data_IF_484961363726
#
_entry.id   IF_484961363726
#
_cell.length_a   1.000
_cell.length_b   1.000
_cell.length_c   1.000
_cell.angle_alpha   90.00
_cell.angle_beta   90.00
_cell.angle_gamma   90.00
#
_symmetry.space_group_name_H-M   'P 1'
#
loop_
_entity.id
_entity.type
_entity.pdbx_description
1 polymer ?
#
# COMPACT_ATOMS: atom_id res chain seq x y z
N UNK A 1 1.86 11.14 -16.62
CA UNK A 1 1.18 9.62 -16.35
C UNK A 1 1.57 8.75 -15.64
N UNK A 2 0.69 9.48 -14.34
CA UNK A 2 0.92 8.51 -12.85
C UNK A 2 -0.13 6.99 -13.50
N UNK A 3 -1.46 7.11 -13.92
CA UNK A 3 -2.79 6.57 -14.20
C UNK A 3 -2.40 4.75 -14.39
N UNK A 4 -1.14 4.53 -14.13
CA UNK A 4 -0.56 3.01 -14.92
C UNK A 4 0.10 2.37 -13.41
N UNK A 5 0.97 3.08 -12.73
CA UNK A 5 1.84 2.80 -11.73
C UNK A 5 1.15 2.15 -10.49
N UNK A 6 0.27 2.56 -10.10
CA UNK A 6 -0.45 1.95 -8.63
C UNK A 6 -1.11 0.38 -9.44
N UNK A 7 -1.79 0.34 -10.09
CA UNK A 7 -2.28 -0.93 -10.94
C UNK A 7 -0.81 -1.71 -11.33
N UNK A 8 0.36 -1.43 -11.02
CA UNK A 8 1.38 -2.30 -11.79
C UNK A 8 2.23 -2.68 -10.25
N UNK A 9 1.73 -2.04 -9.53
CA UNK A 9 2.15 -2.27 -7.90
C UNK A 9 1.31 -3.42 -6.99
N UNK A 10 0.13 -3.22 -7.59
CA UNK A 10 -0.83 -4.04 -7.09
C UNK A 10 -0.65 -5.14 -7.56
N UNK A 11 -1.14 -5.45 -8.67
CA UNK A 11 -0.23 -6.90 -9.64
C UNK A 11 0.77 -7.60 -9.02
N UNK A 12 2.14 -6.53 -8.98
CA UNK A 12 3.29 -7.09 -8.10
C UNK A 12 3.48 -7.77 -6.52
N UNK A 13 1.92 -7.49 -5.55
CA UNK A 13 2.00 -6.96 -4.58
C UNK A 13 1.75 -8.45 -4.33
N UNK A 14 0.19 -9.01 -5.35
CA UNK A 14 -0.57 -10.33 -5.38
C UNK A 14 0.22 -11.31 -5.77
N UNK A 15 1.32 -11.45 -6.93
CA UNK A 15 2.53 -12.02 -7.23
C UNK A 15 3.59 -12.40 -6.26
N UNK A 16 4.16 -11.49 -5.24
CA UNK A 16 4.96 -11.82 -4.35
C UNK A 16 4.09 -12.10 -3.52
N UNK A 17 3.20 -12.21 -2.59
CA UNK A 17 2.13 -12.45 -2.12
C UNK A 17 2.46 -14.07 -1.98
N UNK A 18 1.73 -14.44 -3.56
CA UNK A 18 1.57 -15.97 -3.93
C UNK A 18 2.77 -17.08 -3.75
N UNK A 19 3.86 -16.09 -4.03
CA UNK A 19 5.26 -16.77 -3.81
C UNK A 19 5.60 -16.89 -2.25
N UNK A 20 5.24 -16.18 -1.44
CA UNK A 20 5.60 -16.20 -0.06
C UNK A 20 4.97 -16.65 0.56
N UNK A 21 3.59 -16.45 0.63
CA UNK A 21 2.78 -17.30 1.11
C UNK A 21 1.40 -18.05 0.95
N UNK A 22 2.11 -18.95 -0.25
CA UNK A 22 1.30 -20.59 -1.74
C UNK A 22 -0.35 -19.99 -2.04
N UNK A 23 -0.88 -19.20 -1.95
CA UNK A 23 -1.87 -18.65 -2.36
C UNK A 23 -2.48 -17.44 -3.29
N UNK A 24 -3.08 -17.39 -4.46
CA UNK A 24 -3.39 -16.01 -4.94
C UNK A 24 -4.54 -15.33 -4.27
N UNK A 25 -4.39 -14.15 -3.56
CA UNK A 25 -4.68 -13.39 -3.36
C UNK A 25 -6.08 -12.99 -3.87
N UNK A 26 -7.21 -12.56 -3.37
CA UNK A 26 -8.20 -11.99 -4.87
C UNK A 26 -8.06 -10.22 -5.09
N UNK A 27 -8.59 -10.78 -6.47
CA UNK A 27 -8.29 -8.90 -7.06
C UNK A 27 -8.89 -7.90 -7.01
N UNK A 28 -8.35 -6.77 -6.60
CA UNK A 28 -7.87 -5.71 -6.01
C UNK A 28 -8.90 -4.89 -7.38
N UNK A 29 -10.18 -4.43 -6.63
CA UNK A 29 -11.54 -3.16 -7.37
C UNK A 29 -11.43 -2.31 -7.09
N UNK A 30 -10.66 -1.22 -8.06
CA UNK A 30 -10.32 -0.18 -7.54
C UNK A 30 -11.99 0.86 -8.45
N UNK A 31 -12.06 1.42 -8.05
CA UNK A 31 -13.41 2.67 -7.89
C UNK A 31 -13.13 4.05 -7.68
N UNK A 32 -13.37 5.04 -8.30
CA UNK A 32 -13.72 6.36 -8.09
C UNK A 32 -14.65 6.59 -7.20
N UNK A 33 -14.74 7.49 -5.92
CA UNK A 33 -15.45 8.13 -5.19
C UNK A 33 -15.32 9.25 -4.64
N UNK A 34 -16.33 9.67 -5.62
CA UNK A 34 -16.40 11.19 -5.86
C UNK A 34 -16.93 12.13 -4.20
N UNK A 35 -17.43 11.11 -3.20
CA UNK A 35 -17.44 11.75 -1.84
C UNK A 35 -16.32 11.55 -0.68
N UNK A 36 -15.10 11.11 -1.30
CA UNK A 36 -14.12 11.26 -0.66
C UNK A 36 -13.26 12.27 -0.81
N UNK A 37 -12.75 13.20 0.76
CA UNK A 37 -12.09 14.27 0.28
C UNK A 37 -10.83 14.11 -0.55
N UNK A 38 -10.36 15.11 -1.24
CA UNK A 38 -9.43 15.03 -2.41
C UNK A 38 -7.84 14.53 -2.11
N UNK A 39 -7.23 13.26 -3.09
CA UNK A 39 -6.29 12.49 -2.38
C UNK A 39 -6.31 11.77 -1.41
N UNK A 40 -7.58 11.52 -1.00
CA UNK A 40 -7.92 10.11 0.09
C UNK A 40 -8.07 9.32 -0.69
N UNK A 41 -8.01 8.18 -0.03
CA UNK A 41 -8.27 7.20 -0.36
C UNK A 41 -8.99 6.10 0.77
N UNK A 42 -9.59 4.94 0.76
CA UNK A 42 -10.10 3.78 1.68
C UNK A 42 -9.87 2.67 1.01
N UNK A 43 -9.37 1.65 1.45
CA UNK A 43 -9.38 -0.39 1.34
C UNK A 43 -10.54 -0.47 1.95
N UNK A 44 -11.15 -1.69 1.45
CA UNK A 44 -12.36 -2.23 1.66
C UNK A 44 -12.32 -3.91 1.59
N UNK A 45 -12.64 -4.36 2.51
CA UNK A 45 -12.74 -5.85 2.59
C UNK A 45 -13.83 -6.11 2.96
N UNK A 46 -15.22 -7.28 1.66
CA UNK A 46 -16.06 -7.28 1.80
C UNK A 46 -16.93 -6.39 2.12
N UNK A 47 -17.02 -4.99 1.83
CA UNK A 47 -17.68 -4.16 2.17
C UNK A 47 -17.31 -3.51 2.92
N UNK A 48 -16.66 -3.77 4.28
CA UNK A 48 -16.20 -2.65 5.55
C UNK A 48 -14.84 -2.61 5.15
N UNK A 49 -14.79 -0.77 5.52
CA UNK A 49 -13.28 -0.58 5.73
C UNK A 49 -12.09 -0.97 6.72
N UNK A 50 -11.17 -1.65 6.12
CA UNK A 50 -10.08 -2.11 7.03
C UNK A 50 -8.86 -0.69 7.14
N UNK A 51 -8.98 0.21 6.52
CA UNK A 51 -7.63 0.87 6.29
C UNK A 51 -8.12 2.38 4.76
N UNK A 52 -7.82 2.97 5.71
CA UNK A 52 -7.73 4.53 4.39
C UNK A 52 -6.64 5.42 4.99
N UNK A 53 -6.14 6.73 4.09
CA UNK A 53 -5.27 7.66 4.25
C UNK A 53 -5.60 8.31 3.16
N UNK A 54 -4.35 9.01 2.87
CA UNK A 54 -3.90 10.34 2.14
C UNK A 54 -2.53 10.07 1.14
N UNK A 55 -3.04 10.32 -0.02
CA UNK A 55 -1.73 9.97 -0.89
C UNK A 55 -1.42 11.48 -2.14
N UNK A 56 -0.84 12.22 -2.16
CA UNK A 56 -1.21 13.50 -2.73
C UNK A 56 -0.12 13.31 -3.50
N UNK A 57 -0.91 13.38 -5.02
CA UNK A 57 0.08 13.30 -6.06
C UNK A 57 0.95 14.34 -6.65
N UNK A 58 2.07 14.00 -7.00
CA UNK A 58 3.38 14.83 -7.32
C UNK A 58 3.80 15.86 -5.84
N UNK A 59 3.24 15.12 -4.80
CA UNK A 59 4.36 15.15 -3.89
C UNK A 59 4.96 13.83 -2.68
N UNK A 60 6.01 13.49 -2.10
CA UNK A 60 6.27 12.73 -1.60
C UNK A 60 6.18 12.86 0.15
N UNK A 61 6.17 11.23 0.25
CA UNK A 61 6.17 10.86 2.12
C UNK A 61 7.49 11.12 2.34
N UNK A 62 7.97 11.76 3.17
CA UNK A 62 9.38 11.08 3.65
C UNK A 62 8.97 11.11 5.51
N UNK A 63 9.18 9.75 5.87
CA UNK A 63 8.68 8.75 6.68
C UNK A 63 10.51 8.76 7.96
N UNK A 64 9.71 9.07 8.75
CA UNK A 64 10.97 9.26 9.93
C UNK A 64 11.06 8.09 10.42
N UNK A 65 11.80 6.85 10.62
CA UNK A 65 12.45 5.42 10.81
C UNK A 65 13.03 5.33 12.18
N UNK A 66 12.80 6.90 13.03
CA UNK A 66 13.19 6.87 14.46
C UNK A 66 14.75 7.61 14.35
N UNK A 67 15.49 7.69 13.81
CA UNK A 67 16.86 8.06 13.73
C UNK A 67 16.94 9.20 12.18
N UNK A 68 15.94 9.71 11.99
CA UNK A 68 15.77 11.18 11.11
C UNK A 68 16.22 12.48 11.80
N UNK A 69 16.87 13.01 11.37
CA UNK A 69 17.74 14.46 11.67
C UNK A 69 16.70 15.84 11.27
N UNK A 70 16.33 16.60 12.18
CA UNK A 70 16.05 18.07 11.57
C UNK A 70 14.39 17.58 11.44
N UNK A 71 13.77 19.04 11.11
CA UNK A 71 12.34 19.32 10.52
C UNK A 71 12.53 19.32 8.92
N UNK A 72 11.76 18.78 8.43
CA UNK A 72 11.00 19.36 6.61
C UNK A 72 9.80 20.31 6.79
N UNK A 73 10.06 20.76 5.87
CA UNK A 73 8.94 21.58 5.80
C UNK A 73 8.33 21.54 4.86
N UNK A 74 6.29 21.21 5.08
CA UNK A 74 5.24 20.32 4.74
C UNK A 74 4.52 19.97 5.58
N UNK A 75 3.34 19.13 5.40
CA UNK A 75 2.10 18.73 6.35
C UNK A 75 2.68 17.23 6.54
N UNK A 76 2.90 17.66 8.14
CA UNK A 76 2.90 16.47 9.17
C UNK A 76 1.71 15.20 8.70
N UNK A 77 2.19 14.39 8.75
CA UNK A 77 0.82 13.21 8.64
C UNK A 77 1.79 11.78 9.28
N UNK A 78 1.34 10.61 9.05
CA UNK A 78 1.59 9.65 10.05
C UNK A 78 1.11 8.55 8.60
N UNK A 79 2.39 7.48 8.94
CA UNK A 79 2.58 6.47 7.32
C UNK A 79 1.72 5.22 7.74
N UNK A 80 0.58 5.37 7.20
CA UNK A 80 -0.89 4.55 7.04
C UNK A 80 -0.23 3.12 7.62
N UNK A 81 0.94 2.99 6.77
CA UNK A 81 1.09 1.10 6.80
C UNK A 81 2.25 0.87 8.01
N UNK A 82 2.77 1.42 9.13
CA UNK A 82 3.60 1.36 9.95
C UNK A 82 3.31 2.60 11.33
N UNK A 83 2.57 3.38 10.86
CA UNK A 83 2.15 4.66 11.97
C UNK A 83 3.25 5.40 12.44
N UNK A 84 4.28 5.38 11.81
CA UNK A 84 5.69 6.57 11.54
C UNK A 84 5.19 7.74 11.50
N UNK A 85 5.87 8.69 12.50
CA UNK A 85 5.43 10.04 12.04
C UNK A 85 6.54 10.56 10.28
N UNK A 86 5.85 11.23 9.49
CA UNK A 86 6.50 11.49 7.90
C UNK A 86 5.81 12.77 7.84
N UNK A 87 5.98 13.14 6.40
CA UNK A 87 5.52 14.86 6.67
C UNK A 87 5.36 14.61 4.62
N UNK A 88 4.37 15.47 4.26
CA UNK A 88 4.25 15.41 2.58
C UNK A 88 5.08 16.40 2.61
N UNK A 89 6.40 16.37 1.44
CA UNK A 89 7.00 17.30 0.53
C UNK A 89 7.46 17.51 -0.32
N UNK A 90 7.27 18.27 -0.91
CA UNK A 90 7.49 18.65 -2.72
C UNK A 90 8.56 18.46 -3.26
N UNK A 91 8.59 18.07 -4.23
CA UNK A 91 10.03 17.11 -5.27
C UNK A 91 11.49 17.69 -4.57
N UNK A 92 11.55 18.91 -4.07
CA UNK A 92 12.98 19.88 -4.20
C UNK A 92 13.67 19.35 -2.60
N UNK A 93 12.61 18.89 -2.05
CA UNK A 93 13.58 18.68 -0.70
C UNK A 93 13.64 17.13 -0.55
N UNK A 94 13.04 16.20 -1.59
CA UNK A 94 13.63 14.85 -1.95
C UNK A 94 15.38 14.53 -1.18
N UNK A 95 16.19 15.27 -1.93
CA UNK A 95 17.73 14.88 -1.74
C UNK A 95 17.69 15.18 -0.69
N UNK A 96 17.38 16.26 0.17
CA UNK A 96 17.55 16.79 1.65
C UNK A 96 17.23 15.91 2.71
N UNK A 97 15.86 15.66 2.27
CA UNK A 97 15.18 14.63 3.62
C UNK A 97 15.68 12.99 3.56
N UNK A 98 16.27 12.59 2.26
CA UNK A 98 17.37 11.53 1.84
C UNK A 98 18.50 11.66 2.90
N UNK A 99 19.13 13.02 2.76
CA UNK A 99 20.41 13.27 3.44
C UNK A 99 20.63 12.84 5.29
N UNK A 100 19.13 13.53 5.57
CA UNK A 100 18.46 13.59 6.83
C UNK A 100 18.20 12.19 7.37
N UNK A 101 18.27 11.27 6.59
CA UNK A 101 17.41 9.87 7.19
C UNK A 101 16.43 9.69 7.36
N UNK A 102 15.16 10.55 6.12
CA UNK A 102 14.01 10.03 5.95
C UNK A 102 13.94 9.00 4.74
N UNK A 103 13.12 8.61 4.90
CA UNK A 103 12.88 7.63 4.18
C UNK A 103 11.40 8.56 2.91
N UNK A 104 12.22 8.43 1.88
CA UNK A 104 10.97 8.82 1.32
C UNK A 104 10.36 8.30 -0.21
N UNK A 105 9.31 8.23 -0.04
CA UNK A 105 8.15 7.72 -1.07
C UNK A 105 7.79 8.39 -1.88
N UNK A 106 6.88 7.95 -2.87
CA UNK A 106 5.95 8.58 -3.77
C UNK A 106 4.68 8.27 -3.57
N UNK A 107 3.68 8.94 -3.37
CA UNK A 107 2.10 8.60 -3.38
C UNK A 107 2.03 7.49 -3.99
N UNK A 108 2.09 7.20 -4.93
CA UNK A 108 1.88 5.76 -5.33
C UNK A 108 1.99 4.61 -4.73
N UNK A 109 3.19 5.32 -3.85
CA UNK A 109 4.36 3.61 -3.10
C UNK A 109 3.60 3.67 -1.46
N UNK A 110 2.84 4.88 -1.06
CA UNK A 110 2.44 5.13 0.28
C UNK A 110 1.05 4.04 0.13
N UNK A 111 0.13 4.40 -0.77
CA UNK A 111 -0.94 3.42 -1.08
C UNK A 111 -0.85 1.85 -1.55
N UNK A 112 0.27 1.29 -2.26
CA UNK A 112 0.75 0.23 -2.28
C UNK A 112 1.56 -0.36 -0.91
N UNK A 113 2.15 0.29 -0.31
CA UNK A 113 2.42 0.21 0.91
C UNK A 113 1.66 -0.49 1.98
N UNK A 114 1.12 0.54 2.31
CA UNK A 114 -0.38 0.26 3.08
C UNK A 114 -1.45 -0.96 2.70
N UNK A 115 -1.51 -1.12 1.49
CA UNK A 115 -2.83 -2.23 0.82
C UNK A 115 -1.83 -3.86 1.61
N UNK A 116 -0.17 -3.47 1.16
CA UNK A 116 0.37 -5.01 0.86
C UNK A 116 0.46 -5.17 2.41
N UNK A 117 0.64 -4.15 3.34
CA UNK A 117 0.75 -4.16 4.82
C UNK A 117 -0.77 -5.25 4.89
N UNK A 118 -1.87 -4.96 4.48
CA UNK A 118 -3.44 -4.54 4.87
C UNK A 118 -3.46 -5.99 4.56
N UNK A 119 -3.62 -6.57 3.43
CA UNK A 119 -3.51 -7.50 2.75
C UNK A 119 -2.74 -9.10 3.60
N UNK A 120 -0.92 -8.67 4.32
CA UNK A 120 -0.61 -9.27 5.18
C UNK A 120 -1.36 -9.48 6.33
N UNK A 121 -1.94 -8.82 7.37
CA UNK A 121 -2.72 -8.55 8.13
C UNK A 121 -3.97 -9.19 8.13
N UNK A 122 -4.69 -9.59 7.18
CA UNK A 122 -5.89 -9.95 6.70
C UNK A 122 -5.99 -11.57 6.01
N UNK A 123 -4.91 -11.91 6.19
CA UNK A 123 -4.48 -12.97 4.76
C UNK A 123 -4.69 -14.26 5.62
N UNK A 124 -5.68 -14.18 6.89
CA UNK A 124 -6.61 -15.58 6.99
C UNK A 124 -7.66 -15.58 6.45
N UNK A 125 -8.60 -13.85 6.66
CA UNK A 125 -9.96 -13.68 6.39
C UNK A 125 -10.41 -13.44 4.64
N UNK A 126 -8.78 -13.36 3.92
CA UNK A 126 -8.98 -13.12 2.50
C UNK A 126 -9.11 -14.82 2.11
N UNK A 127 -8.45 -15.82 2.53
CA UNK A 127 -8.42 -16.61 2.67
C UNK A 127 -9.92 -17.48 2.60
N UNK A 128 -10.32 -17.89 2.09
CA UNK A 128 -11.76 -18.08 2.13
C UNK A 128 -11.85 -19.72 1.22
N UNK A 129 -13.52 -19.66 1.29
CA UNK A 129 -13.36 -21.01 0.95
C UNK A 129 -13.04 -21.14 -0.39
N UNK A 130 -13.35 -20.36 -1.08
CA UNK A 130 -13.58 -20.19 -2.87
C UNK A 130 -12.22 -20.26 -3.18
N UNK A 131 -11.05 -19.49 -2.38
CA UNK A 131 -9.27 -19.38 -2.34
C UNK A 131 -9.28 -21.32 -2.09
N UNK A 132 -9.18 -21.38 -1.03
CA UNK A 132 -9.42 -23.10 -0.90
C UNK A 132 -9.46 -23.82 -1.91
N UNK A 133 -11.09 -24.02 -2.11
CA UNK A 133 -10.74 -24.87 -3.54
C UNK A 133 -10.15 -24.53 -4.37
N UNK A 134 -9.70 -23.33 -4.90
CA UNK A 134 -8.89 -23.19 -5.67
C UNK A 134 -7.49 -23.80 -6.24
N UNK A 135 -6.86 -23.66 -4.43
CA UNK A 135 -5.54 -23.98 -3.84
C UNK A 135 -5.38 -25.52 -4.39
N UNK A 136 -6.92 -26.34 -3.50
CA UNK A 136 -6.86 -27.78 -3.93
C UNK A 136 -6.87 -27.98 -5.21
N UNK A 137 -8.10 -27.06 -6.02
CA UNK A 137 -7.82 -27.91 -7.69
C UNK A 137 -6.40 -27.77 -8.49
N UNK A 138 -5.76 -26.99 -7.87
CA UNK A 138 -4.52 -26.52 -8.23
C UNK A 138 -3.97 -27.87 -8.05
N UNK A 139 -3.33 -28.15 -6.42
CA UNK A 139 -2.43 -28.78 -6.21
C UNK A 139 -3.00 -30.30 -6.85
N UNK A 140 -4.52 -30.99 -7.19
CA UNK A 140 -4.50 -31.85 -7.87
C UNK A 140 -4.20 -32.03 -8.85
N UNK A 141 -4.09 -30.97 -9.66
CA UNK A 141 -3.80 -30.98 -11.25
C UNK A 141 -1.98 -31.64 -10.99
N UNK A 142 -0.94 -30.64 -10.46
CA UNK A 142 0.46 -31.20 -10.16
C UNK A 142 0.70 -32.52 -9.61
N UNK A 143 -0.15 -33.15 -8.61
CA UNK A 143 -0.16 -34.38 -7.60
C UNK A 143 -1.86 -34.83 -7.48
N UNK A 144 -1.63 -35.70 -8.99
CA UNK A 144 -3.14 -36.36 -8.43
C UNK A 144 -3.41 -37.50 -7.77
#
# INVERSE_FOLDING_TARGET
QQNGELLGRIRGIRKKFAQDMGYLPPVVHIRDNLELPPASYRILMKGVEIGSGEAQPGRWLAINPGNAVGELAGDKTVDPAFGLEAVWIDSALREQAQIQGFTVVEASTVVATHLNHLIGQFASELFGRQETQQLLDRVSQEMP
#
